data_IF_904482601360
#
_entry.id   IF_904482601360
#
_cell.length_a   1.000
_cell.length_b   1.000
_cell.length_c   1.000
_cell.angle_alpha   90.00
_cell.angle_beta   90.00
_cell.angle_gamma   90.00
#
_symmetry.space_group_name_H-M   'P 1'
#
loop_
_entity.id
_entity.type
_entity.pdbx_description
1 polymer ?
#
# COMPACT_ATOMS: atom_id res chain seq x y z
N UNK A 1 -4.32 -1.12 -26.06
CA UNK A 1 -2.76 -0.62 -25.38
C UNK A 1 -1.63 -0.83 -25.47
N UNK A 2 -0.64 -0.42 -24.81
CA UNK A 2 1.11 -0.83 -25.29
C UNK A 2 1.48 -1.87 -24.44
N UNK A 3 2.50 -2.16 -24.91
CA UNK A 3 3.39 -3.40 -24.35
C UNK A 3 4.49 -2.76 -25.01
N UNK A 4 5.76 -2.92 -23.80
CA UNK A 4 7.13 -3.03 -24.16
C UNK A 4 8.24 -4.06 -24.87
N UNK A 5 8.49 -4.62 -25.53
CA UNK A 5 9.30 -5.56 -25.83
C UNK A 5 10.63 -5.47 -26.71
N UNK A 6 11.55 -4.92 -25.11
CA UNK A 6 12.91 -5.36 -25.75
C UNK A 6 13.10 -3.49 -25.45
N UNK A 7 13.27 -3.33 -26.82
CA UNK A 7 13.24 -1.76 -27.12
C UNK A 7 12.00 -1.25 -27.60
N UNK A 8 11.44 -1.78 -28.21
CA UNK A 8 10.32 -2.15 -29.30
C UNK A 8 8.89 -1.45 -28.49
N UNK A 9 8.19 -0.60 -28.51
CA UNK A 9 6.52 -0.45 -28.19
C UNK A 9 5.92 -1.17 -29.21
N UNK A 10 5.24 -1.80 -28.64
CA UNK A 10 4.13 -2.58 -29.55
C UNK A 10 2.52 -2.02 -29.14
N UNK A 11 1.51 -1.67 -30.30
CA UNK A 11 0.23 -1.85 -29.96
C UNK A 11 -0.39 -3.22 -29.44
N UNK A 12 -0.76 -3.50 -28.27
CA UNK A 12 -1.60 -4.69 -27.98
C UNK A 12 -2.81 -4.83 -27.78
N UNK A 13 -3.60 -5.63 -28.38
CA UNK A 13 -5.44 -5.50 -28.30
C UNK A 13 -5.74 -6.28 -26.86
N UNK A 14 -6.64 -6.34 -26.35
CA UNK A 14 -7.12 -6.54 -25.11
C UNK A 14 -7.80 -7.79 -25.09
N UNK A 15 -7.63 -8.92 -26.06
CA UNK A 15 -7.51 -10.29 -26.18
C UNK A 15 -5.86 -11.19 -26.09
N UNK A 16 -5.10 -10.26 -26.96
CA UNK A 16 -4.16 -11.03 -26.10
C UNK A 16 -3.46 -10.59 -24.94
N UNK A 17 -3.74 -9.38 -24.51
CA UNK A 17 -3.18 -9.25 -22.87
C UNK A 17 -3.91 -10.38 -21.82
N UNK A 18 -5.38 -10.80 -22.62
CA UNK A 18 -6.26 -12.19 -21.71
C UNK A 18 -5.18 -13.01 -22.39
N UNK A 19 -4.78 -13.53 -23.27
CA UNK A 19 -4.28 -14.41 -23.76
C UNK A 19 -3.04 -14.93 -22.90
N UNK A 20 -2.27 -13.62 -22.98
CA UNK A 20 -0.72 -13.76 -22.21
C UNK A 20 -1.36 -14.22 -20.77
N UNK A 21 -1.86 -13.54 -20.26
CA UNK A 21 -2.40 -13.64 -18.49
C UNK A 21 -3.04 -14.86 -18.29
N UNK A 22 -3.58 -15.66 -19.21
CA UNK A 22 -4.06 -16.93 -19.24
C UNK A 22 -3.15 -17.77 -19.05
N UNK A 23 -1.79 -17.50 -19.37
CA UNK A 23 -0.75 -18.24 -19.37
C UNK A 23 0.25 -18.01 -17.80
N UNK A 24 -0.31 -17.58 -17.37
CA UNK A 24 -0.18 -17.28 -15.78
C UNK A 24 -0.86 -18.10 -14.45
N UNK A 25 0.46 -18.51 -14.06
CA UNK A 25 -0.62 -19.46 -13.05
C UNK A 25 -0.59 -18.95 -11.05
N UNK A 26 -0.96 -19.21 -10.77
CA UNK A 26 -2.16 -18.43 -9.81
C UNK A 26 -2.73 -19.81 -9.20
N UNK A 27 -3.32 -19.59 -7.62
CA UNK A 27 -4.10 -20.47 -7.01
C UNK A 27 -4.89 -19.36 -6.70
N UNK A 28 -6.10 -19.70 -5.91
CA UNK A 28 -6.78 -19.34 -5.69
C UNK A 28 -7.59 -19.79 -3.72
N UNK A 29 -7.49 -18.66 -3.13
CA UNK A 29 -7.31 -18.37 -1.49
C UNK A 29 -8.89 -18.51 -0.79
N UNK A 30 -9.40 -19.31 -0.36
CA UNK A 30 -10.75 -19.29 -0.11
C UNK A 30 -10.89 -18.52 1.83
N UNK A 31 -11.59 -17.67 1.84
CA UNK A 31 -11.43 -17.18 3.41
C UNK A 31 -12.87 -17.67 4.41
N UNK A 32 -12.28 -17.29 5.63
CA UNK A 32 -13.57 -18.15 6.36
C UNK A 32 -14.79 -16.73 6.56
N UNK A 33 -14.42 -15.86 5.42
CA UNK A 33 -15.40 -14.64 5.23
C UNK A 33 -16.40 -14.85 3.97
N UNK A 34 -16.06 -16.26 3.73
CA UNK A 34 -17.01 -16.85 2.36
C UNK A 34 -16.14 -15.33 1.32
N UNK A 35 -15.27 -14.79 1.09
CA UNK A 35 -14.67 -14.30 -0.12
C UNK A 35 -13.09 -15.12 -0.48
N UNK A 36 -13.62 -15.13 -1.94
CA UNK A 36 -12.12 -16.04 -2.31
C UNK A 36 -11.40 -15.14 -3.05
N UNK A 37 -9.84 -15.05 -3.04
CA UNK A 37 -8.81 -14.49 -3.92
C UNK A 37 -8.15 -15.29 -4.81
N UNK A 38 -7.70 -14.46 -5.62
CA UNK A 38 -6.68 -14.43 -6.60
C UNK A 38 -5.22 -14.76 -6.17
N UNK A 39 -4.86 -15.49 -5.84
CA UNK A 39 -2.90 -15.52 -5.40
C UNK A 39 -2.02 -15.19 -6.55
N UNK A 40 -2.21 -14.06 -6.95
CA UNK A 40 -1.70 -13.34 -8.14
C UNK A 40 -1.44 -11.65 -8.21
N UNK A 41 -0.14 -11.49 -8.10
CA UNK A 41 0.72 -10.49 -8.05
C UNK A 41 0.17 -9.75 -8.65
N UNK A 42 -0.17 -8.39 -8.90
CA UNK A 42 -1.01 -7.55 -9.38
C UNK A 42 -0.71 -5.64 -9.06
N UNK A 43 0.18 -5.22 -9.40
CA UNK A 43 0.50 -3.77 -9.24
C UNK A 43 -0.22 -2.68 -10.29
N UNK A 44 -0.19 -1.89 -9.75
CA UNK A 44 -1.17 -0.30 -11.06
C UNK A 44 -0.10 1.02 -10.31
N UNK A 45 -0.11 1.82 -11.36
CA UNK A 45 0.24 2.96 -11.03
C UNK A 45 -0.07 3.88 -12.08
N UNK A 46 0.54 4.99 -11.98
CA UNK A 46 -0.20 5.94 -13.36
C UNK A 46 0.52 6.87 -13.13
N UNK A 47 0.88 8.02 -14.40
CA UNK A 47 1.79 9.61 -14.35
C UNK A 47 0.13 10.31 -14.55
N UNK A 48 0.62 11.46 -14.27
CA UNK A 48 -0.56 12.17 -14.18
C UNK A 48 0.38 14.06 -14.26
N UNK A 49 -0.37 14.73 -15.13
CA UNK A 49 0.48 15.96 -15.78
C UNK A 49 -0.64 16.97 -14.71
N UNK A 50 -0.45 18.10 -14.36
CA UNK A 50 -1.02 19.26 -13.66
C UNK A 50 -1.18 20.33 -14.27
N UNK A 51 -1.71 21.04 -15.08
CA UNK A 51 -2.02 22.62 -15.69
C UNK A 51 -2.69 23.24 -15.53
N UNK A 52 -3.49 24.56 -15.84
CA UNK A 52 -4.39 25.30 -15.63
C UNK A 52 -5.11 25.34 -16.44
N UNK A 53 -6.52 25.59 -16.57
CA UNK A 53 -7.91 25.41 -17.16
C UNK A 53 -7.68 27.18 -18.11
N UNK A 54 -7.86 28.03 -16.42
CA UNK A 54 -7.51 29.38 -16.47
C UNK A 54 -6.63 29.75 -15.83
N UNK A 55 -6.04 31.34 -15.65
CA UNK A 55 -5.19 31.46 -14.90
C UNK A 55 -5.37 31.14 -13.06
N UNK A 56 -6.62 30.83 -12.53
CA UNK A 56 -6.72 30.44 -11.26
C UNK A 56 -7.18 29.15 -11.01
N UNK A 57 -7.75 28.11 -12.19
CA UNK A 57 -8.05 26.72 -11.72
C UNK A 57 -7.56 26.34 -12.35
N UNK A 58 -6.37 25.68 -11.80
CA UNK A 58 -5.59 24.42 -11.35
C UNK A 58 -5.82 22.78 -11.56
N UNK A 59 -5.82 22.26 -12.47
CA UNK A 59 -6.19 20.70 -12.78
C UNK A 59 -5.22 19.98 -13.17
N UNK A 60 -5.89 18.59 -12.48
CA UNK A 60 -4.49 17.50 -13.33
C UNK A 60 -5.49 16.34 -13.22
N UNK A 61 -5.00 15.10 -14.50
CA UNK A 61 -4.97 14.48 -15.23
C UNK A 61 -4.14 13.37 -15.83
N UNK A 62 -4.46 12.05 -14.86
CA UNK A 62 -3.62 10.98 -15.90
C UNK A 62 -3.50 10.98 -17.47
N UNK A 63 -2.03 10.39 -17.72
CA UNK A 63 -1.92 10.15 -19.56
C UNK A 63 -1.59 9.12 -19.51
N UNK A 64 -0.99 8.58 -18.49
CA UNK A 64 -0.57 6.79 -18.99
C UNK A 64 -1.05 6.55 -17.40
N UNK A 65 -1.23 4.91 -17.68
CA UNK A 65 -1.53 3.98 -16.72
C UNK A 65 -0.92 3.04 -17.07
N UNK A 66 -0.10 2.02 -16.15
CA UNK A 66 0.73 1.03 -16.04
C UNK A 66 0.42 0.09 -15.04
N UNK A 67 -0.28 -1.24 -15.79
CA UNK A 67 -0.09 -2.30 -14.78
C UNK A 67 0.57 -3.09 -14.89
N UNK A 68 1.13 -4.20 -14.26
CA UNK A 68 1.54 -5.71 -14.43
C UNK A 68 0.98 -6.38 -13.50
N UNK A 69 1.03 -7.78 -13.96
CA UNK A 69 0.72 -9.20 -13.24
C UNK A 69 2.10 -10.07 -13.32
N UNK A 70 2.13 -10.69 -12.22
CA UNK A 70 3.50 -11.47 -12.03
C UNK A 70 4.68 -11.22 -11.77
N UNK A 71 5.34 -10.78 -13.11
CA UNK A 71 6.47 -10.29 -12.68
C UNK A 71 6.53 -9.19 -13.96
N UNK A 72 7.89 -8.54 -14.25
CA UNK A 72 7.97 -7.77 -15.44
C UNK A 72 7.51 -8.20 -16.68
N UNK A 73 7.38 -9.62 -16.80
CA UNK A 73 7.19 -10.19 -18.82
C UNK A 73 5.64 -9.57 -18.85
N UNK A 74 4.72 -9.55 -18.10
CA UNK A 74 3.46 -9.16 -18.17
C UNK A 74 2.91 -7.56 -17.61
N UNK A 75 3.89 -6.94 -18.11
CA UNK A 75 3.28 -5.27 -18.22
C UNK A 75 2.69 -4.40 -19.18
N UNK A 76 1.55 -3.88 -18.93
CA UNK A 76 0.84 -3.34 -20.01
C UNK A 76 0.23 -1.92 -19.97
N UNK A 77 0.27 -1.24 -20.64
CA UNK A 77 0.26 0.25 -20.54
C UNK A 77 -1.61 0.67 -21.37
N UNK A 78 -1.63 1.90 -20.89
CA UNK A 78 -2.82 2.33 -21.81
C UNK A 78 -2.70 4.23 -21.44
N UNK A 79 -3.76 4.80 -22.16
CA UNK A 79 -3.63 6.37 -22.22
C UNK A 79 -4.84 7.05 -21.44
N UNK A 80 -5.38 5.95 -21.48
CA UNK A 80 -7.16 6.82 -21.06
C UNK A 80 -7.71 5.79 -19.84
N UNK A 81 -8.56 6.73 -19.12
CA UNK A 81 -9.32 5.75 -18.09
C UNK A 81 -10.68 5.10 -18.73
N UNK A 82 -11.20 4.85 -19.76
CA UNK A 82 -11.62 4.24 -20.80
C UNK A 82 -11.23 2.86 -20.87
N UNK A 83 -10.05 2.88 -21.33
CA UNK A 83 -9.04 1.88 -21.70
C UNK A 83 -8.72 1.09 -20.39
N UNK A 84 -8.84 1.74 -19.20
CA UNK A 84 -8.27 1.01 -17.96
C UNK A 84 -9.58 0.36 -17.67
N UNK A 85 -11.08 0.97 -17.89
CA UNK A 85 -12.16 0.37 -17.64
C UNK A 85 -12.68 -0.82 -18.20
N UNK A 86 -12.06 -0.95 -19.37
CA UNK A 86 -12.53 -1.92 -20.46
C UNK A 86 -11.40 -3.02 -20.19
N UNK A 87 -10.24 -2.64 -19.78
CA UNK A 87 -8.87 -3.89 -18.99
C UNK A 87 -9.62 -4.36 -17.42
N UNK A 88 -10.46 -3.52 -16.81
CA UNK A 88 -10.59 -3.95 -15.60
C UNK A 88 -11.83 -5.01 -15.53
N UNK A 89 -12.87 -4.29 -16.76
CA UNK A 89 -13.65 -5.27 -17.04
C UNK A 89 -14.01 -6.35 -17.30
N UNK A 90 -12.92 -6.91 -18.05
CA UNK A 90 -12.16 -7.76 -19.09
C UNK A 90 -11.73 -8.80 -18.00
N UNK A 91 -11.10 -8.60 -17.39
CA UNK A 91 -10.34 -9.00 -16.04
C UNK A 91 -11.26 -9.56 -15.14
N UNK A 92 -12.52 -8.85 -15.38
CA UNK A 92 -13.70 -9.40 -14.47
C UNK A 92 -14.32 -10.44 -14.85
N UNK A 93 -14.63 -10.07 -16.22
CA UNK A 93 -15.39 -11.26 -17.08
C UNK A 93 -14.53 -12.55 -17.09
N UNK A 94 -12.87 -12.39 -17.19
CA UNK A 94 -12.21 -13.60 -17.98
C UNK A 94 -11.99 -14.39 -16.47
N UNK A 95 -11.63 -13.93 -15.21
CA UNK A 95 -11.89 -14.24 -13.71
C UNK A 95 -12.50 -14.93 -13.40
N UNK A 96 -14.05 -14.33 -13.59
CA UNK A 96 -15.34 -14.51 -13.32
C UNK A 96 -15.49 -13.91 -11.91
N UNK A 97 -14.46 -12.74 -11.50
CA UNK A 97 -14.79 -12.26 -10.46
C UNK A 97 -16.44 -11.13 -10.08
N UNK A 98 -16.40 -11.44 -8.87
CA UNK A 98 -17.66 -10.28 -7.73
C UNK A 98 -17.10 -10.30 -6.73
N UNK A 99 -17.66 -9.12 -5.62
CA UNK A 99 -17.56 -8.75 -4.40
C UNK A 99 -17.05 -10.25 -3.58
N UNK A 100 -17.30 -11.46 -3.91
CA UNK A 100 -17.24 -12.50 -3.05
C UNK A 100 -15.88 -13.33 -3.49
N UNK A 101 -15.48 -12.69 -5.36
CA UNK A 101 -14.29 -13.59 -5.91
C UNK A 101 -13.25 -12.59 -6.80
N UNK A 102 -12.39 -11.96 -5.39
CA UNK A 102 -11.79 -10.94 -5.84
C UNK A 102 -10.21 -11.18 -6.92
N UNK A 103 -9.96 -10.13 -7.20
CA UNK A 103 -8.45 -9.92 -7.61
C UNK A 103 -7.62 -8.15 -7.06
N UNK A 104 -6.41 -8.74 -6.09
CA UNK A 104 -6.30 -7.79 -5.61
C UNK A 104 -5.12 -6.85 -6.51
N UNK A 105 -5.07 -5.27 -6.23
CA UNK A 105 -4.27 -4.88 -7.06
C UNK A 105 -3.83 -4.18 -6.41
N UNK A 106 -2.31 -4.06 -6.39
CA UNK A 106 -1.51 -3.10 -5.49
C UNK A 106 -1.16 -1.47 -5.84
N UNK A 107 -1.36 -0.78 -5.54
CA UNK A 107 -1.36 0.74 -5.88
C UNK A 107 0.02 1.86 -4.36
N UNK A 108 0.74 2.07 -4.71
CA UNK A 108 1.69 2.51 -4.13
C UNK A 108 1.56 3.83 -3.67
N UNK A 109 0.55 4.31 -3.19
CA UNK A 109 -0.25 5.65 -2.65
C UNK A 109 -1.27 5.27 -2.80
N UNK A 110 -1.78 4.67 -2.59
CA UNK A 110 -3.65 4.76 -3.41
C UNK A 110 -4.53 5.94 -2.85
N UNK A 111 -4.33 6.46 -1.87
CA UNK A 111 -5.04 7.63 -1.31
C UNK A 111 -4.79 8.68 -2.51
N UNK A 112 -3.67 9.19 -3.35
CA UNK A 112 -3.74 9.65 -4.52
C UNK A 112 -4.57 9.47 -5.85
N UNK A 113 -3.86 7.99 -6.23
CA UNK A 113 -4.72 7.32 -7.34
C UNK A 113 -5.85 7.37 -7.06
N UNK A 114 -6.51 7.17 -6.27
CA UNK A 114 -8.00 7.09 -6.03
C UNK A 114 -8.78 8.31 -6.16
N UNK A 115 -7.76 9.36 -5.96
CA UNK A 115 -8.56 10.78 -6.57
C UNK A 115 -8.91 11.22 -8.04
N UNK A 116 -7.95 10.51 -8.92
CA UNK A 116 -8.23 10.19 -10.11
C UNK A 116 -9.47 9.35 -10.72
N UNK A 117 -8.95 8.03 -10.18
CA UNK A 117 -10.52 7.09 -10.27
C UNK A 117 -11.78 6.97 -9.62
N UNK A 118 -11.85 7.49 -8.30
CA UNK A 118 -12.99 7.29 -7.92
C UNK A 118 -14.35 7.47 -8.64
N UNK A 119 -14.62 8.25 -9.46
CA UNK A 119 -15.72 8.76 -10.16
C UNK A 119 -15.46 7.73 -11.28
N UNK A 120 -14.74 6.78 -11.71
CA UNK A 120 -14.95 5.89 -13.09
C UNK A 120 -14.94 4.63 -12.65
N UNK A 121 -15.04 4.06 -11.28
CA UNK A 121 -15.90 2.71 -10.87
C UNK A 121 -16.52 2.86 -10.05
N UNK A 122 -18.01 2.02 -9.78
CA UNK A 122 -18.72 1.53 -8.59
C UNK A 122 -18.09 0.79 -7.72
N UNK A 123 -18.14 1.37 -6.57
CA UNK A 123 -17.56 0.84 -5.38
C UNK A 123 -18.83 0.23 -4.43
N UNK A 124 -18.53 -1.13 -4.00
CA UNK A 124 -19.20 -1.66 -2.64
C UNK A 124 -18.21 -1.27 -1.53
N UNK A 125 -16.98 -1.29 -1.29
CA UNK A 125 -16.34 -0.87 0.07
C UNK A 125 -15.22 -0.09 0.01
N UNK A 126 -15.31 0.99 0.36
CA UNK A 126 -13.95 1.99 0.67
C UNK A 126 -13.45 2.12 2.03
N UNK A 127 -12.58 1.31 2.32
CA UNK A 127 -11.60 1.58 3.71
C UNK A 127 -10.52 2.44 4.21
N UNK A 128 -11.01 3.81 4.52
CA UNK A 128 -9.97 4.82 4.60
C UNK A 128 -8.98 4.46 6.17
N UNK A 129 -8.24 5.41 6.71
CA UNK A 129 -7.63 5.18 8.09
C UNK A 129 -7.57 6.67 8.29
N UNK A 130 -7.77 7.92 7.41
CA UNK A 130 -8.09 9.14 7.56
C UNK A 130 -8.68 9.98 6.64
N UNK A 131 -8.85 10.95 6.27
CA UNK A 131 -9.82 11.59 5.08
C UNK A 131 -8.76 11.37 4.32
N UNK A 132 -9.33 11.34 3.30
CA UNK A 132 -8.89 11.43 2.00
C UNK A 132 -7.31 10.15 1.27
N UNK A 133 -7.75 9.25 2.45
CA UNK A 133 -6.21 8.22 2.72
C UNK A 133 -6.98 6.94 2.78
N UNK A 134 -7.64 6.21 1.81
CA UNK A 134 -8.11 4.64 1.31
C UNK A 134 -7.15 3.98 1.21
N UNK A 135 -6.84 2.82 1.83
CA UNK A 135 -5.99 2.04 2.00
C UNK A 135 -6.62 0.47 1.43
N UNK A 136 -7.75 0.36 1.49
CA UNK A 136 -9.02 -0.31 0.49
C UNK A 136 -9.97 -0.26 0.12
N UNK A 137 -9.74 -0.03 -1.65
CA UNK A 137 -11.02 -0.17 -2.13
C UNK A 137 -11.39 -1.24 -3.12
N UNK A 138 -12.96 -1.75 -3.17
CA UNK A 138 -13.76 -2.77 -3.83
C UNK A 138 -14.37 -2.27 -4.27
N UNK A 139 -14.16 -2.70 -5.58
CA UNK A 139 -15.32 -2.28 -6.74
C UNK A 139 -16.52 -3.74 -7.06
N UNK A 140 -17.81 -3.25 -6.93
CA UNK A 140 -18.90 -4.32 -7.83
C UNK A 140 -18.68 -5.19 -8.66
N UNK A 141 -17.89 -5.41 -9.10
CA UNK A 141 -17.10 -6.00 -10.17
C UNK A 141 -15.73 -6.56 -9.84
N UNK A 142 -15.06 -6.53 -8.26
CA UNK A 142 -14.56 -7.82 -7.67
C UNK A 142 -13.12 -7.18 -7.80
N UNK A 143 -12.81 -5.96 -8.28
CA UNK A 143 -11.39 -5.60 -7.98
C UNK A 143 -11.17 -5.38 -6.71
N UNK A 144 -10.54 -5.02 -5.97
CA UNK A 144 -9.83 -4.85 -4.38
C UNK A 144 -8.65 -3.80 -4.70
N UNK A 145 -8.64 -2.71 -4.84
CA UNK A 145 -7.36 -2.41 -4.34
C UNK A 145 -6.85 -2.07 -3.33
N UNK A 146 -5.20 -2.12 -3.05
CA UNK A 146 -4.95 -2.18 -1.76
C UNK A 146 -3.88 -1.23 -2.10
N UNK A 147 -3.66 -0.59 -0.82
CA UNK A 147 -2.12 0.58 -0.47
C UNK A 147 -1.16 0.36 -0.22
N UNK A 148 -0.02 -0.57 -0.97
CA UNK A 148 1.71 -0.96 -0.77
C UNK A 148 2.16 0.01 0.00
N UNK A 149 1.86 1.10 -0.04
CA UNK A 149 2.63 2.80 0.56
C UNK A 149 2.13 2.50 2.03
N UNK A 150 1.17 2.12 2.61
CA UNK A 150 0.78 2.21 4.15
C UNK A 150 1.12 0.72 4.46
N UNK A 151 0.90 -0.23 3.76
CA UNK A 151 2.06 -1.86 4.23
C UNK A 151 3.09 -1.49 4.48
N UNK A 152 4.04 -0.85 3.55
CA UNK A 152 5.47 -0.74 3.45
C UNK A 152 6.00 0.16 5.11
N UNK A 153 5.62 1.37 4.70
CA UNK A 153 5.63 2.33 5.62
C UNK A 153 6.49 3.45 4.68
N UNK A 154 6.86 2.75 3.66
CA UNK A 154 8.06 3.70 2.95
C UNK A 154 7.88 4.12 1.43
N UNK A 155 8.56 5.52 1.58
CA UNK A 155 8.37 5.60 0.14
C UNK A 155 8.86 4.88 -1.41
N UNK A 156 8.43 4.53 -2.11
CA UNK A 156 8.88 3.66 -3.26
C UNK A 156 10.37 3.51 -3.30
N UNK A 157 11.25 4.86 -3.45
CA UNK A 157 12.71 4.53 -3.38
C UNK A 157 12.99 3.95 -2.12
N UNK A 158 12.83 4.04 -1.06
CA UNK A 158 13.17 3.21 0.42
C UNK A 158 12.60 2.13 0.21
N UNK A 159 11.58 1.54 -0.31
CA UNK A 159 10.92 0.22 -0.45
C UNK A 159 11.53 -0.61 -1.72
N UNK A 160 12.07 -0.11 -3.03
CA UNK A 160 13.31 -0.49 -3.86
C UNK A 160 14.80 -1.09 -3.19
N UNK A 161 14.74 -0.09 -2.22
CA UNK A 161 16.04 -0.08 -1.63
C UNK A 161 16.11 -1.47 -0.58
N UNK A 162 15.09 -1.65 0.15
CA UNK A 162 14.49 -2.15 1.03
C UNK A 162 13.82 -4.28 0.83
N UNK A 163 13.87 -4.02 -0.34
CA UNK A 163 13.56 -5.38 -1.21
C UNK A 163 14.97 -6.61 -0.36
N UNK A 164 14.75 -7.45 -0.09
CA UNK A 164 15.21 -9.09 0.30
C UNK A 164 15.84 -9.51 -0.64
N UNK A 165 14.94 -9.85 -1.58
CA UNK A 165 15.45 -11.15 -2.55
C UNK A 165 15.61 -10.81 -3.60
N UNK A 166 14.87 -9.27 -3.98
CA UNK A 166 14.75 -8.31 -5.05
C UNK A 166 15.60 -7.77 -5.51
N UNK A 167 16.43 -6.76 -6.08
CA UNK A 167 17.34 -6.22 -6.74
C UNK A 167 16.92 -5.20 -7.86
N UNK A 168 16.23 -4.26 -7.21
CA UNK A 168 15.65 -3.12 -8.53
C UNK A 168 16.41 -1.73 -7.28
N UNK A 169 16.80 -0.77 -8.54
CA UNK A 169 16.58 0.58 -8.23
C UNK A 169 15.80 1.64 -8.78
N UNK A 170 15.18 2.51 -7.97
CA UNK A 170 14.28 3.63 -8.40
C UNK A 170 14.82 4.59 -9.58
N UNK A 171 14.31 4.81 -10.37
CA UNK A 171 14.96 5.54 -12.05
C UNK A 171 14.56 6.80 -11.02
N UNK A 172 15.53 7.33 -11.81
CA UNK A 172 15.65 9.07 -10.57
C UNK A 172 16.02 10.14 -11.88
N UNK A 173 15.16 11.20 -12.19
CA UNK A 173 15.40 12.71 -12.91
C UNK A 173 15.09 12.29 -14.52
N UNK A 174 13.92 10.95 -14.74
CA UNK A 174 13.53 10.50 -16.08
C UNK A 174 11.95 11.22 -16.52
N UNK A 175 11.35 11.98 -15.75
CA UNK A 175 10.20 12.64 -16.00
C UNK A 175 10.27 13.77 -15.70
N UNK A 176 10.41 15.27 -16.47
CA UNK A 176 10.29 16.30 -16.86
C UNK A 176 9.24 16.48 -16.72
N UNK A 177 8.53 16.96 -15.04
CA UNK A 177 7.15 17.47 -14.66
C UNK A 177 6.78 18.73 -15.00
N UNK A 178 7.56 19.83 -15.81
CA UNK A 178 7.12 20.60 -16.18
C UNK A 178 6.68 20.75 -17.82
N UNK A 179 6.76 19.13 -18.05
CA UNK A 179 6.11 19.77 -19.55
C UNK A 179 4.47 18.79 -19.12
N UNK A 180 3.70 19.68 -19.84
CA UNK A 180 1.89 19.11 -19.97
C UNK A 180 1.96 18.10 -20.81
N UNK A 181 2.06 16.54 -20.28
CA UNK A 181 1.50 15.67 -21.11
C UNK A 181 -0.26 15.31 -21.08
N UNK A 182 -0.42 14.58 -21.95
CA UNK A 182 -1.91 14.51 -22.47
C UNK A 182 -1.81 12.80 -23.11
N UNK A 183 -3.21 12.17 -23.41
CA UNK A 183 -3.43 10.80 -24.01
C UNK A 183 -2.48 10.78 -25.40
N UNK A 184 -1.97 11.79 -25.98
CA UNK A 184 -1.92 11.39 -27.62
C UNK A 184 -0.42 11.71 -27.52
N UNK A 185 0.20 12.53 -26.46
CA UNK A 185 1.57 12.77 -26.50
C UNK A 185 2.30 11.87 -26.23
N UNK A 186 3.36 11.68 -27.48
CA UNK A 186 4.09 10.86 -27.69
C UNK A 186 5.24 9.85 -26.79
N UNK A 187 4.87 9.27 -26.08
CA UNK A 187 6.19 8.73 -24.92
C UNK A 187 7.44 8.24 -25.18
N UNK A 188 8.67 9.23 -24.54
CA UNK A 188 9.98 8.38 -24.85
C UNK A 188 9.95 6.68 -23.83
N UNK A 189 10.91 6.21 -24.49
CA UNK A 189 11.35 4.97 -24.17
C UNK A 189 11.65 5.17 -22.00
N UNK A 190 12.28 6.04 -22.45
CA UNK A 190 13.16 6.65 -21.00
C UNK A 190 11.70 6.93 -20.26
N UNK A 191 10.82 7.40 -20.80
CA UNK A 191 9.47 7.68 -19.43
C UNK A 191 8.89 6.52 -19.22
N UNK A 192 8.55 5.68 -20.40
CA UNK A 192 8.09 4.33 -20.06
C UNK A 192 8.83 3.34 -19.13
N UNK A 193 10.07 3.50 -19.24
CA UNK A 193 10.83 2.67 -18.49
C UNK A 193 10.88 3.40 -16.46
N UNK A 194 10.50 4.16 -16.73
CA UNK A 194 10.36 5.34 -15.32
C UNK A 194 9.15 3.55 -14.84
N UNK A 195 8.26 4.30 -16.10
CA UNK A 195 6.48 3.42 -15.37
C UNK A 195 6.66 2.16 -15.16
N UNK A 196 7.16 1.79 -15.88
CA UNK A 196 7.30 0.45 -15.97
C UNK A 196 8.36 -0.19 -14.67
N UNK A 197 9.78 0.96 -14.39
CA UNK A 197 10.07 0.46 -12.83
C UNK A 197 9.30 0.63 -11.47
N UNK A 198 8.96 1.57 -11.61
CA UNK A 198 7.47 2.06 -10.56
C UNK A 198 6.88 1.01 -10.01
N UNK A 199 6.42 -0.05 -11.03
CA UNK A 199 5.39 -0.95 -11.11
C UNK A 199 5.95 -2.71 -10.81
N UNK A 200 7.13 -2.21 -11.51
CA UNK A 200 8.00 -3.32 -10.94
C UNK A 200 8.39 -3.43 -9.42
N UNK A 201 8.72 -2.57 -9.01
CA UNK A 201 8.85 -2.46 -7.57
C UNK A 201 7.89 -2.74 -6.90
N UNK A 202 6.88 -2.45 -6.80
CA UNK A 202 5.70 -2.73 -6.52
C UNK A 202 5.53 -4.10 -6.47
N UNK A 203 5.64 -5.27 -7.82
CA UNK A 203 4.92 -6.36 -7.62
C UNK A 203 6.18 -7.28 -6.98
N UNK A 204 7.66 -6.66 -6.94
CA UNK A 204 8.44 -7.89 -6.47
C UNK A 204 8.57 -7.62 -4.91
N UNK A 205 7.72 -6.28 -4.17
CA UNK A 205 7.63 -6.42 -2.97
C UNK A 205 6.43 -7.47 -2.67
N UNK A 206 5.13 -7.08 -2.98
CA UNK A 206 4.28 -8.06 -3.20
C UNK A 206 4.68 -9.68 -3.31
N UNK A 207 5.54 -9.98 -4.12
CA UNK A 207 6.04 -11.26 -4.09
C UNK A 207 6.51 -11.72 -2.95
N UNK A 208 7.50 -10.70 -2.08
CA UNK A 208 8.46 -11.06 -1.25
C UNK A 208 7.08 -10.81 0.62
N UNK A 209 6.00 -10.43 0.01
CA UNK A 209 4.99 -10.32 0.66
C UNK A 209 4.42 -11.92 0.73
N UNK A 210 3.71 -12.44 -0.30
CA UNK A 210 2.95 -13.41 -0.28
C UNK A 210 4.07 -14.83 0.05
N UNK A 211 5.66 -14.91 -0.05
CA UNK A 211 6.53 -15.64 -0.12
C UNK A 211 6.59 -15.75 1.54
N UNK A 212 6.58 -14.40 2.44
CA UNK A 212 6.82 -14.49 3.71
C UNK A 212 4.98 -14.63 4.53
N UNK A 213 3.70 -14.63 3.63
CA UNK A 213 2.52 -14.78 4.40
C UNK A 213 1.88 -16.06 3.81
N UNK A 214 2.38 -16.19 2.69
CA UNK A 214 1.91 -17.80 1.91
C UNK A 214 0.88 -17.39 1.13
N UNK A 215 -0.01 -16.52 1.58
CA UNK A 215 -1.29 -15.70 0.74
C UNK A 215 -2.33 -14.76 0.62
N UNK A 216 -2.24 -13.98 -0.03
CA UNK A 216 -2.65 -12.73 -0.25
C UNK A 216 -3.76 -12.40 0.68
N UNK A 217 -4.36 -13.49 1.30
CA UNK A 217 -5.43 -12.76 2.29
C UNK A 217 -4.61 -12.59 3.70
N UNK A 218 -3.73 -13.43 3.93
CA UNK A 218 -3.00 -12.84 5.25
C UNK A 218 -2.20 -11.83 4.88
N UNK A 219 -1.46 -11.21 3.90
CA UNK A 219 -0.88 -9.97 4.10
C UNK A 219 -1.77 -9.00 4.70
N UNK A 220 -1.32 -7.85 5.88
CA UNK A 220 -2.06 -7.25 6.44
C UNK A 220 -2.34 -5.94 5.64
N UNK A 221 -3.08 -5.18 6.22
CA UNK A 221 -3.67 -3.65 5.55
C UNK A 221 -2.24 -2.60 5.57
N UNK A 222 -1.78 -2.94 6.58
CA UNK A 222 -0.57 -1.71 7.20
C UNK A 222 0.35 -2.57 7.82
N UNK A 223 1.49 -1.53 7.57
CA UNK A 223 2.58 -1.94 8.73
C UNK A 223 2.34 -2.07 10.16
N UNK A 224 1.99 -1.49 10.49
CA UNK A 224 1.41 -1.62 11.87
C UNK A 224 0.58 -2.52 12.32
N UNK A 225 -0.12 -3.31 11.72
CA UNK A 225 -1.09 -4.44 11.07
C UNK A 225 0.33 -5.59 11.74
N UNK A 226 1.56 -5.86 11.03
CA UNK A 226 2.29 -6.45 11.23
C UNK A 226 2.53 -6.77 12.72
N UNK A 227 2.70 -5.97 13.36
CA UNK A 227 3.00 -5.71 14.82
C UNK A 227 2.05 -5.86 15.95
N UNK A 228 0.45 -5.68 15.22
CA UNK A 228 -0.22 -6.04 16.44
C UNK A 228 -0.92 -7.41 16.00
N UNK A 229 -0.63 -7.98 14.68
CA UNK A 229 -0.73 -9.50 14.90
C UNK A 229 0.44 -10.14 15.35
N UNK A 230 1.78 -9.87 15.15
CA UNK A 230 2.88 -10.36 16.11
C UNK A 230 1.93 -10.35 17.45
N UNK A 231 2.36 -9.12 17.88
CA UNK A 231 1.97 -9.56 19.58
C UNK A 231 0.87 -10.23 19.87
N UNK A 232 -0.83 -9.98 19.02
CA UNK A 232 -1.78 -10.59 19.43
C UNK A 232 -1.51 -12.20 19.27
N UNK A 233 -0.88 -12.66 18.35
CA UNK A 233 -0.54 -14.08 18.28
C UNK A 233 0.05 -14.51 19.80
N UNK A 234 1.49 -13.88 19.98
CA UNK A 234 2.62 -14.14 20.81
C UNK A 234 1.46 -13.93 22.33
N UNK A 235 0.33 -13.15 22.67
CA UNK A 235 -0.29 -12.90 23.63
C UNK A 235 -1.77 -13.63 24.21
N UNK A 236 -1.77 -14.33 22.59
CA UNK A 236 -3.46 -15.53 22.87
C UNK A 236 -3.02 -16.64 22.47
N UNK A 237 -1.84 -17.32 21.54
CA UNK A 237 -1.80 -18.91 21.62
C UNK A 237 -0.05 -18.50 21.73
N UNK A 238 -0.06 -20.34 21.31
CA UNK A 238 1.37 -20.79 21.56
C UNK A 238 1.97 -20.48 20.06
N UNK A 239 3.55 -20.73 20.05
CA UNK A 239 4.48 -20.51 19.23
C UNK A 239 4.19 -21.11 17.83
N UNK A 240 3.52 -22.43 17.70
CA UNK A 240 3.34 -23.72 16.90
C UNK A 240 1.83 -23.56 16.23
N UNK A 241 0.87 -22.85 16.82
CA UNK A 241 -0.68 -22.72 15.95
C UNK A 241 -1.22 -22.06 16.63
N UNK A 242 -1.88 -21.61 16.00
CA UNK A 242 -3.38 -20.75 16.34
C UNK A 242 -4.54 -21.73 17.42
N UNK A 243 -3.91 -22.76 18.43
CA UNK A 243 -4.66 -23.14 19.29
C UNK A 243 -4.48 -22.04 20.15
N UNK A 244 -5.68 -22.34 21.37
CA UNK A 244 -5.26 -21.55 22.78
C UNK A 244 -4.34 -22.14 23.39
N UNK A 245 -3.11 -21.52 23.52
CA UNK A 245 -2.11 -21.94 24.59
C UNK A 245 -2.91 -22.69 25.84
N UNK A 246 -3.52 -22.16 26.55
CA UNK A 246 -4.06 -22.81 27.47
C UNK A 246 -5.18 -21.90 27.69
N UNK A 247 -7.01 -22.30 28.43
CA UNK A 247 -7.84 -21.69 28.23
C UNK A 247 -7.69 -19.99 29.32
N UNK A 248 -6.72 -20.56 30.25
CA UNK A 248 -6.10 -19.66 31.52
C UNK A 248 -5.43 -18.61 30.91
N UNK A 249 -4.63 -18.95 29.40
CA UNK A 249 -3.84 -17.64 29.31
C UNK A 249 -4.29 -16.68 28.46
N UNK A 250 -5.10 -17.32 27.29
CA UNK A 250 -6.51 -16.14 26.83
C UNK A 250 -7.55 -15.20 27.46
N UNK A 251 -8.14 -16.11 28.69
CA UNK A 251 -9.17 -15.17 29.39
C UNK A 251 -8.22 -14.57 30.22
N UNK A 252 -6.93 -14.75 30.89
CA UNK A 252 -6.20 -13.49 31.86
C UNK A 252 -5.96 -12.49 30.91
N UNK A 253 -5.73 -12.80 29.52
CA UNK A 253 -4.79 -11.08 28.59
C UNK A 253 -6.37 -10.69 28.37
N UNK A 254 -7.70 -11.27 27.85
CA UNK A 254 -8.91 -10.59 27.68
C UNK A 254 -9.33 -9.69 29.01
N UNK A 255 -9.26 -10.69 30.31
CA UNK A 255 -9.06 -9.35 31.07
C UNK A 255 -8.50 -8.60 31.55
N UNK A 256 -7.08 -8.36 31.28
CA UNK A 256 -6.91 -7.60 31.25
C UNK A 256 -6.94 -6.23 30.68
N UNK A 257 -7.23 -6.34 29.70
CA UNK A 257 -7.75 -5.52 27.89
C UNK A 257 -9.18 -4.98 28.62
N UNK A 258 -9.42 -6.43 29.22
CA UNK A 258 -11.14 -5.10 29.93
C UNK A 258 -11.00 -4.45 30.61
N UNK A 259 -10.21 -4.74 31.28
CA UNK A 259 -9.68 -3.57 32.93
C UNK A 259 -8.75 -1.96 32.04
N UNK A 260 -8.17 -2.42 31.32
CA UNK A 260 -7.23 -1.35 30.35
C UNK A 260 -8.26 -0.97 29.50
N UNK A 261 -9.75 -1.07 29.02
CA UNK A 261 -10.83 -0.41 28.34
C UNK A 261 -11.00 0.85 28.47
N UNK A 262 -10.17 1.75 28.19
CA UNK A 262 -11.14 3.40 28.60
C UNK A 262 -12.49 3.38 28.18
N UNK A 263 -13.07 4.55 29.46
CA UNK A 263 -14.49 4.75 29.06
C UNK A 263 -14.13 5.96 27.97
N UNK A 264 -14.84 6.50 27.58
CA UNK A 264 -14.86 8.12 26.52
C UNK A 264 -14.59 9.11 27.30
N UNK A 265 -14.99 9.21 29.05
CA UNK A 265 -14.38 10.82 29.52
C UNK A 265 -12.84 10.24 29.74
N UNK A 266 -12.48 8.75 30.26
CA UNK A 266 -11.43 8.48 30.75
C UNK A 266 -10.29 9.06 29.81
N UNK A 267 -10.52 8.66 28.01
CA UNK A 267 -10.37 8.53 27.17
C UNK A 267 -10.00 10.27 26.38
N UNK A 268 -10.93 10.81 26.97
CA UNK A 268 -10.69 12.17 26.83
C UNK A 268 -9.54 12.86 27.62
N UNK A 269 -9.40 12.60 28.80
CA UNK A 269 -8.34 12.87 29.96
C UNK A 269 -7.00 12.87 29.48
N UNK A 270 -6.91 11.34 29.08
CA UNK A 270 -5.61 11.01 28.63
C UNK A 270 -5.29 11.02 27.24
N UNK A 271 -5.63 11.95 26.41
CA UNK A 271 -5.83 11.99 25.15
C UNK A 271 -5.09 13.53 25.66
N UNK A 272 -5.48 14.21 26.49
CA UNK A 272 -5.42 16.02 27.12
C UNK A 272 -3.57 15.61 27.71
N UNK A 273 -3.37 14.29 28.49
CA UNK A 273 -2.53 14.39 29.07
C UNK A 273 -1.37 14.22 28.27
N UNK A 274 -1.56 13.20 27.29
CA UNK A 274 -0.25 12.72 26.13
C UNK A 274 0.55 13.83 25.20
N UNK A 275 1.42 13.65 25.48
CA UNK A 275 2.26 14.43 25.00
C UNK A 275 3.63 13.15 24.01
N UNK A 276 4.08 14.06 22.24
CA UNK A 276 4.99 13.51 21.92
C UNK A 276 6.40 13.44 22.26
N UNK A 277 7.00 13.37 21.35
CA UNK A 277 8.65 13.41 21.63
C UNK A 277 9.25 14.88 21.76
N UNK A 278 10.02 15.01 22.74
CA UNK A 278 10.65 16.28 23.21
C UNK A 278 11.44 16.58 22.41
N UNK A 279 11.16 17.71 21.50
CA UNK A 279 11.75 18.52 20.46
C UNK A 279 12.06 19.92 21.46
N UNK A 280 12.98 20.49 21.19
CA UNK A 280 13.14 21.85 21.46
C UNK A 280 14.29 22.25 20.81
N UNK A 281 14.66 23.61 20.26
CA UNK A 281 16.00 24.56 20.44
C UNK A 281 15.71 25.67 20.87
N UNK A 282 17.44 25.73 21.33
CA UNK A 282 18.18 26.58 22.70
C UNK A 282 18.01 27.90 21.67
N UNK A 283 17.18 28.71 22.75
CA UNK A 283 17.18 30.05 21.82
C UNK A 283 18.16 30.69 21.88
N UNK A 284 19.33 30.73 22.49
CA UNK A 284 20.39 30.99 22.42
C UNK A 284 21.07 31.04 20.68
N UNK A 285 20.88 30.15 20.24
CA UNK A 285 21.22 29.18 18.93
C UNK A 285 20.23 29.37 17.71
N UNK A 286 19.06 29.86 17.86
CA UNK A 286 18.51 29.63 16.83
C UNK A 286 18.40 30.86 15.58
N UNK A 287 18.53 30.74 14.07
CA UNK A 287 18.79 31.18 13.44
C UNK A 287 20.27 31.52 13.28
N UNK A 288 21.48 30.65 13.96
CA UNK A 288 22.87 30.95 14.03
C UNK A 288 23.06 29.75 13.35
N UNK A 289 24.27 29.99 12.34
CA UNK A 289 25.59 28.84 11.97
C UNK A 289 26.19 28.23 13.09
N UNK A 290 26.42 27.00 13.40
CA UNK A 290 27.25 25.99 14.83
C UNK A 290 28.08 25.71 13.33
N UNK A 291 28.94 25.67 13.71
CA UNK A 291 30.23 24.72 13.47
C UNK A 291 30.62 23.87 14.49
N UNK A 292 31.50 22.74 14.26
CA UNK A 292 32.04 21.87 15.44
C UNK A 292 30.87 21.26 15.70
N UNK A 293 29.40 20.93 15.81
CA UNK A 293 28.59 20.28 16.67
C UNK A 293 28.93 18.33 16.44
N UNK A 294 27.96 18.33 17.92
CA UNK A 294 27.80 16.82 18.07
C UNK A 294 26.94 16.67 18.19
N UNK A 295 26.17 15.27 17.37
CA UNK A 295 25.11 14.44 17.51
C UNK A 295 24.81 13.34 18.33
N UNK A 296 24.11 13.26 19.84
CA UNK A 296 24.16 12.10 20.44
C UNK A 296 22.40 11.18 20.18
N UNK A 297 22.39 10.23 19.69
CA UNK A 297 21.17 10.01 19.71
C UNK A 297 20.94 8.21 20.79
N UNK A 298 19.64 8.15 21.18
CA UNK A 298 19.41 6.84 22.02
C UNK A 298 18.90 5.73 21.26
N UNK A 299 19.76 4.50 20.57
CA UNK A 299 19.24 4.18 20.06
C UNK A 299 17.85 3.25 20.39
N UNK A 300 16.99 3.21 20.14
CA UNK A 300 15.89 2.31 20.62
C UNK A 300 15.58 2.98 21.50
N UNK A 301 15.04 3.90 21.73
CA UNK A 301 14.59 4.94 23.02
C UNK A 301 13.46 4.34 23.67
N UNK A 302 12.34 3.88 23.00
CA UNK A 302 10.67 3.61 22.85
C UNK A 302 10.99 2.94 23.30
N UNK A 303 11.52 1.37 22.42
CA UNK A 303 11.76 -0.20 23.28
C UNK A 303 12.26 -0.36 24.28
N UNK A 304 13.41 0.62 24.80
CA UNK A 304 14.31 0.24 25.89
C UNK A 304 13.61 0.78 26.79
N UNK A 305 12.38 1.79 27.03
CA UNK A 305 11.66 2.13 28.16
C UNK A 305 10.60 0.95 28.33
N UNK A 306 10.11 0.88 27.17
CA UNK A 306 9.16 -0.40 27.15
C UNK A 306 9.42 -1.73 27.71
N UNK A 307 10.94 -1.76 28.03
CA UNK A 307 11.53 -2.77 28.60
C UNK A 307 11.95 -2.92 30.15
N UNK A 308 12.26 -1.53 30.59
CA UNK A 308 12.99 -1.29 31.42
C UNK A 308 11.69 -0.35 32.77
N UNK A 309 10.80 0.29 32.05
CA UNK A 309 9.79 1.24 33.00
C UNK A 309 9.01 0.61 33.16
N UNK A 310 7.76 1.27 34.25
CA UNK A 310 6.60 0.51 34.67
C UNK A 310 5.52 1.49 33.63
N UNK A 311 4.32 0.45 33.39
CA UNK A 311 2.73 1.02 32.88
C UNK A 311 1.80 0.59 33.41
N UNK A 312 0.84 1.40 33.06
CA UNK A 312 -0.31 1.44 33.88
C UNK A 312 -1.01 0.28 33.08
N UNK A 313 -1.54 -1.03 34.72
CA UNK A 313 -1.93 -1.95 34.09
C UNK A 313 -2.96 -2.35 34.86
N UNK A 314 -3.92 -1.03 35.23
CA UNK A 314 -5.21 -1.59 35.95
C UNK A 314 -6.17 -0.54 35.43
N UNK A 315 -7.48 -1.00 35.68
CA UNK A 315 -8.16 0.44 35.41
C UNK A 315 -8.09 1.81 35.97
N UNK A 316 -7.83 2.90 35.04
CA UNK A 316 -7.72 4.14 35.23
C UNK A 316 -9.68 4.65 36.42
N UNK A 317 -8.57 5.16 37.46
CA UNK A 317 -9.39 5.29 38.53
C UNK A 317 -9.78 7.75 37.71
N UNK A 318 -10.88 8.10 37.46
CA UNK A 318 -11.28 9.54 36.94
C UNK A 318 -11.01 10.48 38.17
#
# INVERSE_FOLDING_TARGET
MIKKTEQFLRRIELEQVLKEISDIEYTTINTNKKVEYLNLEVAFDIEATSTYINPDEKFAFMYLWTIGFKDSNYIYHGRTWGEFQELIQALSKFFNLSPSKRLVIYVHNLGYEFQFMRKYFEWEEVFSVDLRKPIKAVTTSGIEFRCSYILAGFSLERLAKNLVSHKVEKLVGDLDYSLVRHSETVLTLKELDYAINDVVIVLNYITEQLEYYGDMNRIPMTNTGRVRRFVRDRCYYTNNNHKKSSRGKYQRYRRLMEDLTLTPEVYKMLVRAFMGGFTHANANYVGKVLEDVTSIDFNSSYPAVMLAEQFPMSKAIP
#
